data_IF_441747082404
#
_entry.id   IF_441747082404
#
_cell.length_a   1.000
_cell.length_b   1.000
_cell.length_c   1.000
_cell.angle_alpha   90.00
_cell.angle_beta   90.00
_cell.angle_gamma   90.00
#
_symmetry.space_group_name_H-M   'P 1'
#
loop_
_entity.id
_entity.type
_entity.pdbx_description
1 polymer ?
#
# COMPACT_ATOMS: atom_id res chain seq x y z
N UNK A 1 -10.27 -5.01 4.78
CA UNK A 1 -10.10 -3.69 5.19
C UNK A 1 -8.99 -2.83 5.98
N UNK A 2 -8.43 -1.81 5.41
CA UNK A 2 -7.49 -1.51 6.19
C UNK A 2 -7.63 0.00 6.54
N UNK A 3 -7.01 -0.27 8.19
CA UNK A 3 -7.61 0.59 8.94
C UNK A 3 -6.78 1.57 9.06
N UNK A 4 -6.93 2.71 9.97
CA UNK A 4 -6.34 4.09 10.87
C UNK A 4 -5.52 4.72 9.03
N UNK A 5 -5.93 4.60 8.01
CA UNK A 5 -5.15 5.53 6.86
C UNK A 5 -5.72 6.57 7.35
N UNK A 6 -4.37 7.16 6.88
CA UNK A 6 -4.21 8.98 6.97
C UNK A 6 -5.15 9.65 5.60
N UNK A 7 -6.06 10.41 5.33
CA UNK A 7 -6.89 11.14 4.50
C UNK A 7 -5.93 11.39 3.39
N UNK A 8 -5.05 12.17 3.96
CA UNK A 8 -3.87 12.85 3.01
C UNK A 8 -3.13 11.46 2.06
N UNK A 9 -3.11 10.44 2.48
CA UNK A 9 -2.52 9.41 1.73
C UNK A 9 -3.79 8.64 0.31
N UNK A 10 -4.83 9.13 0.58
CA UNK A 10 -6.32 8.76 -0.12
C UNK A 10 -6.11 9.11 -1.61
N UNK A 11 -5.45 10.25 -2.16
CA UNK A 11 -5.50 10.64 -3.40
C UNK A 11 -4.27 9.29 -4.42
N UNK A 12 -3.22 8.79 -3.60
CA UNK A 12 -2.32 7.80 -3.93
C UNK A 12 -3.45 6.25 -4.33
N UNK A 13 -4.42 6.61 -3.32
CA UNK A 13 -4.85 4.91 -3.49
C UNK A 13 -6.31 5.03 -3.88
N UNK A 14 -6.01 5.12 -5.67
CA UNK A 14 -7.62 5.18 -6.06
C UNK A 14 -8.06 3.70 -6.67
N UNK A 15 -7.05 3.17 -6.29
CA UNK A 15 -7.55 1.35 -6.60
C UNK A 15 -7.89 0.50 -5.05
N UNK A 16 -7.71 1.60 -4.17
CA UNK A 16 -7.90 0.84 -2.58
C UNK A 16 -9.41 0.88 -2.91
N UNK A 17 -10.65 0.15 -2.89
CA UNK A 17 -12.08 -0.43 -2.89
C UNK A 17 -12.40 -0.39 -1.21
N UNK A 18 -11.51 -0.63 -0.52
CA UNK A 18 -11.88 -0.92 1.09
C UNK A 18 -10.62 -0.03 2.03
N UNK A 19 -10.75 1.23 2.80
CA UNK A 19 -10.02 1.67 3.55
C UNK A 19 -10.58 2.51 4.57
N UNK A 20 -10.19 2.23 5.76
CA UNK A 20 -11.03 3.22 6.74
C UNK A 20 -10.19 4.53 6.83
N UNK A 21 -10.22 5.94 6.20
CA UNK A 21 -9.75 6.93 6.29
C UNK A 21 -10.04 7.80 7.64
N UNK A 22 -8.73 8.56 8.01
CA UNK A 22 -9.13 9.24 9.09
C UNK A 22 -8.19 10.56 9.37
N UNK A 23 -8.51 11.41 9.82
CA UNK A 23 -7.38 12.73 10.13
C UNK A 23 -6.59 12.43 11.48
N UNK A 24 -6.98 11.71 11.57
CA UNK A 24 -6.19 10.76 13.41
C UNK A 24 -4.99 10.18 12.87
N UNK A 25 -4.22 10.56 13.27
CA UNK A 25 -3.47 9.00 13.19
C UNK A 25 -3.02 8.14 14.30
N UNK A 26 -3.69 6.93 14.25
CA UNK A 26 -3.66 6.24 15.13
C UNK A 26 -2.74 4.90 15.43
N UNK A 27 -1.70 4.69 14.43
CA UNK A 27 -0.83 4.38 14.37
C UNK A 27 -1.14 3.19 13.65
N UNK A 28 -2.01 3.23 12.35
CA UNK A 28 -1.90 2.37 11.47
C UNK A 28 -2.39 1.48 11.35
N UNK A 29 -2.12 0.24 10.39
CA UNK A 29 -2.32 -1.13 10.01
C UNK A 29 -1.82 -1.92 9.71
N UNK A 30 -1.40 -3.25 10.84
CA UNK A 30 -0.91 -4.32 10.95
C UNK A 30 -0.25 -4.77 10.09
N UNK A 31 -0.89 -5.01 9.00
CA UNK A 31 -0.85 -5.11 7.35
C UNK A 31 -0.40 -4.46 6.94
N UNK A 32 -0.49 -3.16 6.60
CA UNK A 32 0.49 -2.41 6.36
C UNK A 32 1.55 -2.64 6.48
N UNK A 33 2.18 -2.44 8.17
CA UNK A 33 3.33 -2.80 8.82
C UNK A 33 4.26 -4.28 7.96
N UNK A 34 3.32 -5.29 7.91
CA UNK A 34 3.78 -6.57 7.18
C UNK A 34 4.21 -6.09 5.79
N UNK A 35 3.42 -5.26 5.07
CA UNK A 35 3.83 -5.72 4.05
C UNK A 35 4.82 -4.39 3.72
N UNK A 36 5.21 -3.38 4.40
CA UNK A 36 6.40 -2.27 4.57
C UNK A 36 7.44 -3.46 4.72
N UNK A 37 7.61 -4.42 6.08
CA UNK A 37 8.35 -4.93 6.37
C UNK A 37 8.90 -5.96 5.15
N UNK A 38 7.97 -6.39 4.35
CA UNK A 38 8.02 -7.28 3.16
C UNK A 38 8.91 -6.55 1.93
N UNK A 39 8.73 -5.32 1.74
CA UNK A 39 8.70 -4.52 1.14
C UNK A 39 9.97 -3.73 1.41
N UNK A 40 10.58 -4.10 2.76
CA UNK A 40 12.24 -3.32 3.38
C UNK A 40 12.04 -1.88 3.14
N UNK A 41 10.61 -0.99 3.85
CA UNK A 41 10.48 0.45 4.20
C UNK A 41 10.18 -0.11 5.17
N UNK A 42 10.24 1.36 5.95
CA UNK A 42 9.94 1.57 7.18
C UNK A 42 8.52 1.32 7.84
N UNK A 43 8.39 0.62 8.93
CA UNK A 43 6.92 -0.05 9.61
C UNK A 43 6.38 0.64 10.28
N UNK A 44 5.52 2.04 9.32
CA UNK A 44 5.26 3.27 10.24
C UNK A 44 3.37 2.82 10.20
N UNK A 45 2.55 1.55 9.27
CA UNK A 45 1.54 1.30 9.07
C UNK A 45 0.58 1.87 8.19
N UNK A 46 0.98 2.65 7.58
CA UNK A 46 0.74 3.54 6.72
C UNK A 46 0.99 3.24 4.86
N UNK A 47 -0.15 3.13 4.09
CA UNK A 47 0.10 3.05 2.76
C UNK A 47 0.08 4.36 2.35
N UNK A 48 1.08 4.99 2.00
CA UNK A 48 1.95 6.00 1.58
C UNK A 48 2.63 5.94 0.02
N UNK A 49 2.85 6.83 -0.68
CA UNK A 49 3.41 6.61 -1.45
C UNK A 49 5.08 6.94 -1.50
N UNK A 50 5.82 6.35 -0.18
CA UNK A 50 6.66 6.05 -0.46
C UNK A 50 6.74 4.24 -0.38
N UNK A 51 5.50 3.68 0.58
CA UNK A 51 5.10 2.62 1.05
C UNK A 51 4.71 1.50 -1.10
N UNK A 52 4.02 2.56 -1.48
CA UNK A 52 3.62 2.27 -2.83
C UNK A 52 4.93 1.97 -3.47
N UNK A 53 5.87 2.95 -3.34
CA UNK A 53 7.24 3.04 -4.22
C UNK A 53 7.90 1.63 -4.13
N UNK A 54 7.85 1.33 -2.61
CA UNK A 54 8.81 -0.13 -2.62
C UNK A 54 7.90 -0.96 -2.75
N UNK A 55 6.78 -1.07 -2.64
CA UNK A 55 6.10 -2.33 -3.06
C UNK A 55 6.56 -2.17 -4.71
N UNK A 56 6.44 -1.25 -5.51
CA UNK A 56 6.77 -1.37 -7.25
C UNK A 56 7.75 -1.92 -7.52
N UNK A 57 9.02 -1.34 -6.43
CA UNK A 57 10.38 -1.84 -6.43
C UNK A 57 10.52 -3.12 -6.74
N UNK A 58 9.76 -3.56 -5.76
CA UNK A 58 10.04 -5.49 -5.07
C UNK A 58 8.63 -6.20 -6.02
N UNK A 59 8.05 -5.63 -6.73
CA UNK A 59 6.90 -6.33 -7.67
C UNK A 59 7.69 -5.98 -9.19
N UNK A 60 8.83 -5.14 -9.46
CA UNK A 60 9.13 -5.27 -10.81
C UNK A 60 7.89 -4.24 -11.50
N UNK A 61 7.47 -3.32 -10.90
CA UNK A 61 6.46 -2.66 -11.78
C UNK A 61 6.59 -1.75 -11.56
N UNK A 62 5.92 -0.16 -13.07
CA UNK A 62 6.11 1.04 -12.73
C UNK A 62 6.44 1.92 -11.29
N UNK A 63 7.04 2.43 -11.02
CA UNK A 63 7.21 2.93 -9.80
C UNK A 63 6.98 4.48 -10.04
N UNK A 64 5.29 4.75 -9.66
CA UNK A 64 5.25 5.89 -9.41
C UNK A 64 4.00 6.72 -8.34
N UNK A 65 3.99 5.58 -7.68
CA UNK A 65 3.95 5.83 -6.04
C UNK A 65 2.33 6.23 -5.90
N UNK A 66 1.62 4.99 -6.97
CA UNK A 66 0.11 5.73 -6.80
C UNK A 66 -0.46 3.85 -7.15
N UNK A 67 -1.15 3.73 -6.44
CA UNK A 67 -2.45 2.14 -6.69
C UNK A 67 -3.44 3.08 -7.35
N UNK A 68 -3.08 2.81 -8.67
CA UNK A 68 -4.55 2.79 -9.16
C UNK A 68 -5.34 2.13 -9.88
N UNK A 69 -6.72 2.51 -10.58
CA UNK A 69 -7.63 1.43 -10.63
C UNK A 69 -8.32 1.02 -12.27
N UNK A 70 -7.67 -0.15 -13.01
CA UNK A 70 -7.14 -1.13 -12.50
C UNK A 70 -5.12 -0.69 -12.00
N UNK A 71 -4.78 -1.47 -11.42
CA UNK A 71 -3.66 -1.48 -11.03
C UNK A 71 -2.52 -2.39 -11.35
N UNK A 72 -1.65 -2.10 -12.06
CA UNK A 72 -0.26 -2.90 -12.35
C UNK A 72 0.08 -3.83 -10.91
N UNK A 73 0.73 -2.98 -9.99
CA UNK A 73 1.05 -3.10 -8.93
C UNK A 73 0.27 -3.99 -7.94
N UNK A 74 -1.36 -4.04 -8.26
CA UNK A 74 -2.13 -4.52 -7.45
C UNK A 74 -2.23 -6.51 -8.18
N UNK A 75 -2.10 -6.40 -9.41
CA UNK A 75 -2.07 -8.01 -10.10
C UNK A 75 -1.38 -8.31 -10.01
N UNK A 76 0.37 -7.98 -9.74
CA UNK A 76 1.50 -8.14 -9.86
C UNK A 76 2.07 -8.74 -8.24
N UNK A 77 1.16 -8.14 -7.15
CA UNK A 77 0.96 -8.81 -6.18
C UNK A 77 0.15 -9.94 -5.34
N UNK A 78 -0.76 -9.87 -6.11
CA UNK A 78 -1.84 -10.98 -6.38
C UNK A 78 -1.21 -12.37 -7.20
N UNK A 79 -0.29 -12.04 -8.15
CA UNK A 79 0.16 -13.00 -8.97
C UNK A 79 1.58 -13.50 -7.88
N UNK A 80 2.16 -12.81 -7.30
CA UNK A 80 3.29 -13.41 -6.02
C UNK A 80 2.62 -14.34 -4.84
N UNK A 81 1.71 -13.46 -4.77
CA UNK A 81 0.92 -14.49 -3.17
C UNK A 81 0.48 -16.01 -3.99
N UNK A 82 -0.26 -16.02 -5.17
CA UNK A 82 -0.71 -17.15 -5.80
C UNK A 82 0.13 -17.85 -6.10
N UNK A 83 1.97 -17.50 -6.09
CA UNK A 83 2.70 -18.59 -6.16
C UNK A 83 3.65 -19.07 -5.18
N UNK A 84 3.01 -18.11 -3.30
CA UNK A 84 3.65 -18.53 -2.23
C UNK A 84 3.25 -19.56 -2.00
#
# INVERSE_FOLDING_TARGET
MISNQPTANKEYCAGIVSAEWSDKLSGGSDLIRAMQKWAGTTEDGYIGPQTIRAMQHKLGTTVDGVISYPSAMVKALQEWCNRQ
#
